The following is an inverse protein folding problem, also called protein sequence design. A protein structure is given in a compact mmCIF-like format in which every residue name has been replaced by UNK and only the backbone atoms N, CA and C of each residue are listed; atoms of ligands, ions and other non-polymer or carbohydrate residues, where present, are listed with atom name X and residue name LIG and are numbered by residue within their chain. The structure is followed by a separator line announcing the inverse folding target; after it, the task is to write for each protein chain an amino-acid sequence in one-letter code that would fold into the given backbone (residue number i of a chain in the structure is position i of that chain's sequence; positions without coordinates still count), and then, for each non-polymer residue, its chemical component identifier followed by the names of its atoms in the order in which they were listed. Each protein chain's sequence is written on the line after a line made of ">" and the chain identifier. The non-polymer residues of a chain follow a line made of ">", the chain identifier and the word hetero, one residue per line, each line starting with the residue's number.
data_IF_738753012021
#
_entry.id   IF_738753012021
#
_cell.length_a   1.000
_cell.length_b   1.000
_cell.length_c   1.000
_cell.angle_alpha   90.00
_cell.angle_beta   90.00
_cell.angle_gamma   90.00
#
_symmetry.space_group_name_H-M   'P 1'
#
loop_
_entity.id
_entity.type
_entity.pdbx_description
1 polymer ?
#
# COMPACT_ATOMS: atom_id res chain seq x y z
N UNK A 1 -4.25 10.25 1.40
CA UNK A 1 -4.07 10.80 2.52
C UNK A 1 -3.27 10.00 3.82
N UNK A 2 -3.05 10.70 4.89
CA UNK A 2 -2.16 10.32 5.59
C UNK A 2 -3.39 10.63 6.58
N UNK A 3 -3.80 10.01 8.08
CA UNK A 3 -3.99 10.20 9.37
C UNK A 3 -3.56 9.94 10.40
N UNK A 4 -2.47 11.06 11.09
CA UNK A 4 -1.79 10.06 12.19
C UNK A 4 -1.04 9.21 11.70
N UNK A 5 -0.84 7.74 11.56
CA UNK A 5 -0.32 6.36 11.54
C UNK A 5 -1.32 5.65 10.60
N UNK A 6 -2.25 6.05 9.98
CA UNK A 6 -2.85 5.35 8.93
C UNK A 6 -3.17 5.80 7.72
N UNK A 7 -2.63 5.45 6.33
CA UNK A 7 -3.34 5.31 5.26
C UNK A 7 -4.20 5.75 5.13
N UNK A 8 -4.63 6.31 4.22
CA UNK A 8 -6.16 6.37 3.49
C UNK A 8 -5.92 6.22 1.72
N UNK A 9 -6.41 5.63 1.23
CA UNK A 9 -6.53 5.48 -0.36
C UNK A 9 -7.88 4.73 -0.93
N UNK A 10 -8.39 6.02 -1.92
CA UNK A 10 -9.47 6.06 -2.24
C UNK A 10 -9.42 5.47 -3.93
N UNK A 11 -10.50 4.64 -4.16
CA UNK A 11 -10.18 3.36 -4.91
C UNK A 11 -11.32 3.83 -6.06
N UNK A 12 -11.68 3.27 -7.34
CA UNK A 12 -12.85 3.32 -7.99
C UNK A 12 -13.83 2.41 -7.74
N UNK A 13 -14.90 2.99 -8.04
CA UNK A 13 -16.82 2.05 -7.87
C UNK A 13 -16.64 0.60 -8.25
N UNK A 14 -16.03 0.42 -9.52
CA UNK A 14 -16.41 -0.27 -10.27
C UNK A 14 -15.26 -1.86 -9.73
N UNK A 15 -15.95 -3.09 -9.83
CA UNK A 15 -14.65 -4.22 -8.92
C UNK A 15 -13.62 -4.49 -10.11
N UNK A 16 -13.85 -4.56 -11.01
CA UNK A 16 -12.39 -4.52 -12.24
C UNK A 16 -11.62 -3.44 -11.94
N UNK A 17 -11.79 -2.16 -11.32
CA UNK A 17 -10.88 -1.30 -11.53
C UNK A 17 -10.58 -1.08 -10.51
N UNK A 18 -11.20 -1.49 -9.15
CA UNK A 18 -10.68 -1.67 -7.98
C UNK A 18 -9.41 -3.07 -7.76
N UNK A 19 -9.55 -3.83 -8.55
CA UNK A 19 -8.54 -4.91 -8.37
C UNK A 19 -7.09 -4.28 -9.39
N UNK A 20 -7.55 -3.42 -10.61
CA UNK A 20 -6.66 -2.66 -11.51
C UNK A 20 -5.35 -1.85 -10.42
N UNK A 21 -6.70 -0.50 -10.03
CA UNK A 21 -6.00 0.09 -8.88
C UNK A 21 -4.84 -0.46 -7.96
N UNK A 22 -5.55 -1.14 -6.87
CA UNK A 22 -5.16 -1.97 -5.88
C UNK A 22 -3.83 -2.48 -6.11
N UNK A 23 -3.96 -3.60 -7.53
CA UNK A 23 -2.44 -4.11 -7.61
C UNK A 23 -1.77 -3.25 -8.23
N UNK A 24 -1.69 -2.28 -9.31
CA UNK A 24 -0.90 -1.04 -9.33
C UNK A 24 -0.06 -0.20 -7.85
N UNK A 25 -0.39 -0.06 -6.98
CA UNK A 25 0.01 0.36 -6.30
C UNK A 25 -0.12 0.02 -4.63
N UNK A 26 -0.12 -1.27 -4.48
CA UNK A 26 0.03 -2.51 -3.59
C UNK A 26 1.27 -2.22 -3.16
N UNK A 27 2.37 -2.72 -4.02
CA UNK A 27 4.19 -2.69 -4.04
C UNK A 27 4.63 -1.70 -3.00
N UNK A 28 3.80 -0.43 -3.05
CA UNK A 28 4.36 1.00 -2.35
C UNK A 28 3.71 0.87 -0.83
N UNK A 29 2.40 0.37 -0.66
CA UNK A 29 1.90 0.81 0.19
C UNK A 29 2.57 0.13 1.75
N UNK A 30 3.19 -0.73 1.78
CA UNK A 30 3.83 -1.01 3.50
C UNK A 30 4.94 -0.48 3.47
N UNK A 31 5.48 0.15 2.70
CA UNK A 31 6.52 1.15 2.82
C UNK A 31 6.05 2.57 3.24
N UNK A 32 4.76 2.93 2.83
CA UNK A 32 4.44 4.27 2.95
C UNK A 32 3.73 4.17 4.60
N UNK A 33 3.52 2.83 4.89
CA UNK A 33 2.75 2.44 5.88
C UNK A 33 3.82 2.25 7.31
N UNK A 34 4.86 2.18 6.83
CA UNK A 34 5.97 1.79 7.84
C UNK A 34 6.90 3.36 8.16
N UNK A 35 7.06 4.14 6.86
CA UNK A 35 7.44 5.50 7.47
C UNK A 35 6.17 6.60 7.98
N UNK A 36 4.84 5.73 8.10
CA UNK A 36 4.19 6.74 8.77
C UNK A 36 3.73 6.38 10.27
N UNK A 37 4.96 5.53 10.80
CA UNK A 37 4.85 4.71 12.00
C UNK A 37 3.80 3.79 12.32
N UNK A 38 2.98 3.18 11.06
CA UNK A 38 2.03 2.25 10.89
C UNK A 38 2.15 0.93 11.55
N UNK A 39 1.07 -0.02 11.93
CA UNK A 39 2.13 -1.31 11.73
C UNK A 39 2.63 -2.31 10.17
N UNK A 40 3.40 -2.99 10.63
CA UNK A 40 4.26 -3.31 9.64
C UNK A 40 3.30 -4.31 8.67
N UNK A 41 3.53 -3.76 7.39
CA UNK A 41 2.36 -5.13 6.54
C UNK A 41 3.13 -5.85 5.84
N UNK A 42 2.89 -6.81 5.40
CA UNK A 42 3.53 -7.83 4.13
C UNK A 42 2.69 -7.90 3.28
N UNK A 43 2.84 -8.40 1.95
CA UNK A 43 1.87 -8.55 1.17
C UNK A 43 2.53 -10.25 0.00
N UNK A 44 1.41 -11.05 0.22
CA UNK A 44 1.30 -11.96 -0.55
C UNK A 44 0.41 -12.40 -1.59
N UNK A 45 0.42 -13.05 -2.52
CA UNK A 45 0.07 -13.75 -3.76
C UNK A 45 0.83 -12.96 -4.72
N UNK A 46 1.99 -13.02 -5.04
CA UNK A 46 3.11 -12.91 -6.40
C UNK A 46 3.45 -11.26 -6.00
N UNK A 47 2.68 -10.60 -4.89
CA UNK A 47 2.97 -9.17 -4.85
C UNK A 47 4.51 -8.94 -3.86
N UNK A 48 5.29 -7.94 -4.28
CA UNK A 48 6.46 -7.64 -3.14
C UNK A 48 6.09 -6.89 -3.53
N UNK A 49 6.45 -6.21 -1.92
CA UNK A 49 6.37 -5.02 -1.47
C UNK A 49 8.36 -4.36 -1.18
N UNK A 50 7.64 -3.19 -1.91
CA UNK A 50 9.26 -2.73 -2.22
C UNK A 50 9.29 -2.03 -1.34
N UNK A 51 10.66 -2.26 -0.43
CA UNK A 51 11.32 -1.43 0.32
C UNK A 51 12.79 -1.10 0.28
N UNK A 52 12.99 0.32 0.48
CA UNK A 52 14.87 0.40 0.22
C UNK A 52 15.41 0.32 0.82
N UNK A 53 16.91 -0.26 0.87
CA UNK A 53 18.11 -0.83 2.02
C UNK A 53 18.47 0.07 3.05
N UNK A 54 18.24 1.41 2.67
CA UNK A 54 18.99 2.42 3.32
C UNK A 54 18.16 4.17 3.55
N UNK A 55 16.71 3.71 4.50
CA UNK A 55 16.12 4.80 4.38
C UNK A 55 16.92 5.08 6.28
#
# INVERSE_FOLDING_TARGET
>A
GIRGSSLIVNLPGKPSSIAECLTSVLPAIPYCVDLIGGGRLEVGGGFAAFRPKGA
#
